data_IF_275968126912
#
_entry.id   IF_275968126912
#
_cell.length_a   1.000
_cell.length_b   1.000
_cell.length_c   1.000
_cell.angle_alpha   90.00
_cell.angle_beta   90.00
_cell.angle_gamma   90.00
#
_symmetry.space_group_name_H-M   'P 1'
#
loop_
_entity.id
_entity.type
_entity.pdbx_description
1 polymer ?
#
# COMPACT_ATOMS: atom_id res chain seq x y z
N UNK A 1 11.99 -13.29 7.26
CA UNK A 1 11.75 -12.58 5.87
C UNK A 1 12.61 -11.86 5.12
N UNK A 2 11.25 -10.80 5.55
CA UNK A 2 11.67 -9.29 4.57
C UNK A 2 13.72 -8.81 4.53
N UNK A 3 14.26 -8.65 6.56
CA UNK A 3 15.44 -8.24 5.97
C UNK A 3 16.26 -9.35 5.24
N UNK A 4 16.42 -10.77 4.98
CA UNK A 4 16.79 -11.04 4.35
C UNK A 4 16.89 -11.08 2.88
N UNK A 5 15.83 -10.81 2.52
CA UNK A 5 15.13 -10.06 0.85
C UNK A 5 15.93 -9.22 0.79
N UNK A 6 15.86 -8.03 1.31
CA UNK A 6 16.48 -6.83 1.71
C UNK A 6 18.05 -6.68 1.52
N UNK A 7 19.07 -7.84 1.96
CA UNK A 7 20.37 -8.10 1.48
C UNK A 7 20.66 -8.66 0.13
N UNK A 8 19.07 -9.12 -0.22
CA UNK A 8 19.56 -10.70 -1.29
C UNK A 8 20.18 -8.92 -2.93
N UNK A 9 20.34 -9.95 -3.75
CA UNK A 9 20.66 -9.07 -4.78
C UNK A 9 18.99 -8.56 -6.01
N UNK A 10 17.72 -9.07 -4.85
CA UNK A 10 16.46 -8.61 -5.38
C UNK A 10 16.39 -7.76 -4.66
N UNK A 11 16.91 -7.18 -3.17
CA UNK A 11 17.13 -5.52 -2.43
C UNK A 11 15.45 -5.54 -1.78
N UNK A 12 14.60 -5.79 -2.56
CA UNK A 12 13.36 -5.66 -2.28
C UNK A 12 12.22 -6.41 -2.82
N UNK A 13 10.71 -6.38 -1.61
CA UNK A 13 9.48 -7.05 -1.86
C UNK A 13 8.73 -6.45 -2.96
N UNK A 14 8.65 -4.94 -2.69
CA UNK A 14 7.95 -4.16 -4.27
C UNK A 14 6.48 -3.90 -4.08
N UNK A 15 5.70 -5.07 -3.48
CA UNK A 15 4.23 -5.45 -3.10
C UNK A 15 4.13 -6.80 -2.48
N UNK A 16 4.55 -5.88 -1.00
CA UNK A 16 4.34 -6.66 0.22
C UNK A 16 2.75 -6.76 0.63
N UNK A 17 1.75 -7.77 0.23
CA UNK A 17 0.32 -7.89 0.71
C UNK A 17 -0.16 -8.76 1.51
N UNK A 18 -1.03 -8.74 2.11
CA UNK A 18 -1.75 -10.20 2.51
C UNK A 18 -1.68 -11.39 2.04
N UNK A 19 -2.47 -10.91 0.24
CA UNK A 19 -1.95 -12.25 -0.76
C UNK A 19 -0.76 -12.70 -0.91
N UNK A 20 0.24 -11.94 -0.54
CA UNK A 20 1.55 -12.38 -1.18
C UNK A 20 2.18 -13.35 0.09
N UNK A 21 1.70 -13.15 1.24
CA UNK A 21 1.69 -13.66 2.26
C UNK A 21 1.45 -15.17 2.41
N UNK A 22 2.56 -15.85 2.31
CA UNK A 22 1.76 -17.73 2.37
C UNK A 22 1.71 -18.44 3.91
N UNK A 23 1.35 -18.91 4.44
CA UNK A 23 1.05 -19.59 5.64
C UNK A 23 1.44 -21.42 5.30
N UNK A 24 2.42 -21.72 5.83
CA UNK A 24 2.54 -22.98 5.74
C UNK A 24 1.85 -23.96 7.18
N UNK A 25 1.54 -25.29 6.70
CA UNK A 25 0.73 -25.71 8.22
C UNK A 25 1.68 -25.72 9.31
N UNK A 26 2.60 -25.55 9.63
CA UNK A 26 3.48 -25.01 10.99
C UNK A 26 3.51 -23.64 11.44
N UNK A 27 1.83 -22.47 11.18
CA UNK A 27 2.19 -21.58 11.16
C UNK A 27 3.62 -20.52 11.06
N UNK A 28 4.07 -21.27 9.95
CA UNK A 28 4.79 -20.27 9.39
C UNK A 28 4.81 -19.50 7.92
N UNK A 29 4.96 -18.32 8.16
CA UNK A 29 4.67 -17.10 7.10
C UNK A 29 6.31 -17.37 6.28
N UNK A 30 5.68 -17.11 4.58
CA UNK A 30 6.52 -17.19 3.66
C UNK A 30 6.04 -16.00 2.76
N UNK A 31 7.15 -15.42 1.96
CA UNK A 31 6.74 -13.88 1.33
C UNK A 31 7.08 -14.84 -0.12
N UNK A 32 5.93 -14.26 -0.97
CA UNK A 32 5.77 -15.06 -2.18
C UNK A 32 5.33 -13.59 -3.67
N UNK A 33 5.71 -13.26 -4.53
CA UNK A 33 5.14 -12.74 -5.39
C UNK A 33 6.33 -11.39 -5.61
N UNK A 34 7.80 -11.74 -5.54
CA UNK A 34 8.24 -11.08 -5.71
C UNK A 34 9.98 -10.96 -6.97
N UNK A 35 10.25 -9.93 -6.80
CA UNK A 35 11.52 -10.03 -8.02
C UNK A 35 11.47 -10.72 -9.63
N UNK A 36 10.23 -11.16 -9.97
CA UNK A 36 10.14 -10.97 -11.41
C UNK A 36 9.38 -9.98 -11.75
N UNK A 37 9.60 -8.78 -11.96
CA UNK A 37 8.97 -7.48 -11.98
C UNK A 37 8.59 -7.17 -12.99
N UNK A 38 9.88 -7.19 -13.77
CA UNK A 38 10.41 -6.71 -15.33
C UNK A 38 10.20 -7.72 -16.55
N UNK A 39 9.54 -9.16 -15.94
CA UNK A 39 9.41 -10.14 -17.04
C UNK A 39 8.07 -10.03 -16.61
N UNK A 40 7.18 -9.53 -15.70
CA UNK A 40 5.26 -9.78 -15.77
C UNK A 40 4.89 -8.21 -16.28
N UNK A 41 5.70 -7.26 -16.79
CA UNK A 41 5.61 -5.76 -17.10
C UNK A 41 6.39 -5.81 -18.39
N UNK A 42 7.77 -6.22 -18.54
CA UNK A 42 8.60 -5.66 -19.92
C UNK A 42 8.87 -4.69 -19.70
N UNK A 43 8.90 -3.83 -18.17
CA UNK A 43 9.37 -2.40 -18.24
C UNK A 43 10.48 -2.74 -16.47
N UNK A 44 11.19 -1.87 -16.13
CA UNK A 44 11.64 -1.36 -14.34
C UNK A 44 10.65 -0.64 -13.78
N UNK A 45 9.88 0.16 -14.21
CA UNK A 45 9.22 0.61 -13.78
C UNK A 45 7.27 1.17 -14.04
N UNK A 46 6.66 1.75 -13.24
CA UNK A 46 5.57 1.81 -13.57
C UNK A 46 5.01 3.64 -13.69
N UNK A 47 4.30 3.86 -14.64
CA UNK A 47 4.24 5.21 -15.32
C UNK A 47 1.96 5.05 -14.52
N UNK A 48 2.05 6.34 -14.13
CA UNK A 48 1.00 7.03 -14.35
C UNK A 48 0.85 7.39 -15.34
N UNK A 49 0.13 6.98 -16.38
CA UNK A 49 -0.50 7.86 -17.50
C UNK A 49 -1.92 8.08 -17.49
N UNK A 50 -2.45 8.96 -17.43
CA UNK A 50 -4.07 9.73 -17.14
C UNK A 50 -5.38 8.70 -18.07
N UNK A 51 -4.90 7.82 -18.73
CA UNK A 51 -5.21 6.95 -19.15
C UNK A 51 -5.63 5.92 -18.64
N UNK A 52 -4.60 5.38 -18.14
CA UNK A 52 -4.47 4.09 -17.41
C UNK A 52 -5.11 4.47 -15.58
N UNK A 53 -4.67 5.38 -15.28
CA UNK A 53 -5.80 6.04 -13.88
C UNK A 53 -7.03 6.37 -14.30
N UNK A 54 -7.41 6.57 -15.57
CA UNK A 54 -8.97 6.68 -15.83
C UNK A 54 -9.29 5.31 -15.86
N UNK A 55 -8.50 4.30 -16.22
CA UNK A 55 -9.25 2.99 -16.61
C UNK A 55 -9.26 2.16 -15.15
N UNK A 56 -8.28 2.75 -13.85
CA UNK A 56 -8.18 2.09 -12.66
C UNK A 56 -9.25 2.83 -11.58
N UNK A 57 -9.27 4.39 -12.49
CA UNK A 57 -10.52 5.10 -11.74
C UNK A 57 -12.13 4.70 -12.18
N UNK A 58 -12.19 4.14 -13.29
CA UNK A 58 -13.23 4.22 -13.78
C UNK A 58 -13.79 2.13 -13.06
N UNK A 59 -12.60 1.84 -12.06
CA UNK A 59 -12.89 0.83 -11.40
C UNK A 59 -13.36 1.17 -9.76
N UNK A 60 -13.75 2.66 -9.71
CA UNK A 60 -13.35 3.59 -8.74
C UNK A 60 -14.45 2.72 -7.21
N UNK A 61 -15.20 1.46 -7.63
CA UNK A 61 -16.01 1.48 -6.44
C UNK A 61 -15.22 0.14 -5.76
N UNK A 62 -14.15 -0.67 -5.98
CA UNK A 62 -13.60 -1.58 -5.51
C UNK A 62 -12.50 -2.11 -5.50
N UNK A 63 -11.90 -1.91 -6.66
CA UNK A 63 -10.56 -2.22 -6.76
C UNK A 63 -9.19 -2.16 -7.01
N UNK A 64 -9.70 -0.54 -7.45
CA UNK A 64 -8.12 -0.04 -8.16
C UNK A 64 -7.58 0.99 -6.64
N UNK A 65 -8.29 1.20 -5.93
CA UNK A 65 -7.40 1.64 -4.53
C UNK A 65 -6.64 0.95 -3.71
N UNK A 66 -7.71 -0.59 -3.69
CA UNK A 66 -7.36 -1.57 -2.93
C UNK A 66 -5.52 -2.02 -3.44
N UNK A 67 -4.87 -1.92 -4.42
CA UNK A 67 -3.57 -1.86 -5.08
C UNK A 67 -2.91 -1.10 -4.73
N UNK A 68 -2.65 0.03 -4.43
CA UNK A 68 -2.05 1.23 -3.98
C UNK A 68 -2.07 1.53 -2.19
N UNK A 69 -2.94 1.12 -1.11
CA UNK A 69 -3.22 0.54 -0.21
C UNK A 69 -2.16 0.13 0.98
N UNK A 70 -1.48 -0.93 0.38
CA UNK A 70 -0.24 -1.58 0.42
C UNK A 70 1.07 -0.63 0.11
N UNK A 71 0.97 0.53 -0.63
CA UNK A 71 2.28 1.59 -1.14
C UNK A 71 2.34 2.28 -0.02
N UNK A 72 3.95 2.56 0.44
CA UNK A 72 4.11 3.51 1.25
C UNK A 72 3.99 4.91 -0.17
N UNK A 73 3.22 6.30 0.94
CA UNK A 73 3.13 7.35 0.25
C UNK A 73 3.73 8.26 -0.74
N UNK A 74 5.49 8.40 -0.20
CA UNK A 74 6.21 8.31 -0.94
C UNK A 74 6.45 8.06 -2.17
N UNK A 75 6.30 6.83 -1.99
CA UNK A 75 6.05 5.90 -4.36
C UNK A 75 5.17 6.56 -4.36
N UNK A 76 4.27 7.00 -4.29
CA UNK A 76 2.84 7.00 -5.04
C UNK A 76 2.87 8.66 -5.87
N UNK A 77 3.78 9.22 -5.06
CA UNK A 77 4.40 11.01 -5.96
C UNK A 77 5.35 10.46 -6.96
N UNK A 78 5.78 9.46 -7.14
CA UNK A 78 6.98 9.84 -7.79
C UNK A 78 6.03 9.45 -9.18
N UNK A 79 6.86 10.44 -10.56
CA UNK A 79 6.45 9.88 -12.21
C UNK A 79 6.82 8.96 -12.28
N UNK A 80 7.92 8.10 -11.92
CA UNK A 80 8.23 6.80 -11.93
C UNK A 80 8.32 6.20 -11.21
N UNK A 81 7.29 4.91 -11.05
CA UNK A 81 7.77 4.30 -9.44
C UNK A 81 8.05 2.75 -10.28
N UNK A 82 9.78 2.72 -9.31
CA UNK A 82 10.01 1.49 -9.74
C UNK A 82 9.56 0.25 -9.24
N UNK A 83 9.05 -1.08 -10.07
CA UNK A 83 8.49 -2.45 -9.89
C UNK A 83 8.99 -2.54 -8.51
N UNK A 84 10.58 -2.80 -8.80
CA UNK A 84 10.57 -3.63 -7.22
C UNK A 84 10.83 -2.40 -6.18
N UNK A 85 9.79 -1.81 -5.96
CA UNK A 85 10.04 -0.60 -4.88
C UNK A 85 10.93 -0.56 -4.29
N UNK A 86 11.18 -0.34 -2.79
CA UNK A 86 12.66 -0.16 -1.88
C UNK A 86 12.04 -0.92 -0.77
N UNK A 87 13.30 -1.26 0.23
CA UNK A 87 13.07 -1.65 1.60
C UNK A 87 12.35 -0.72 2.92
N UNK A 88 12.40 0.80 2.67
CA UNK A 88 11.28 1.68 2.98
C UNK A 88 9.86 1.34 2.76
N UNK A 89 9.88 1.25 1.18
CA UNK A 89 8.48 0.86 0.82
C UNK A 89 8.07 -0.36 1.76
N UNK A 90 8.82 -1.65 1.79
CA UNK A 90 8.11 -3.08 1.86
C UNK A 90 8.23 -3.09 4.11
N UNK A 91 8.88 -1.64 4.47
CA UNK A 91 9.00 -1.46 6.03
C UNK A 91 7.39 -0.97 6.30
N UNK A 92 7.15 -0.10 5.08
CA UNK A 92 5.45 0.56 5.65
C UNK A 92 4.31 -0.29 5.22
N UNK A 93 4.33 -1.07 4.19
CA UNK A 93 3.71 -2.23 3.69
C UNK A 93 3.37 -3.06 5.16
N UNK A 94 4.74 -3.26 5.11
CA UNK A 94 4.56 -4.63 7.09
C UNK A 94 4.14 -3.60 7.82
N UNK A 95 4.22 -2.41 8.24
CA UNK A 95 3.51 -2.19 9.08
C UNK A 95 1.74 -2.13 8.79
N UNK A 96 1.35 -1.59 7.61
CA UNK A 96 -0.02 -2.29 7.08
C UNK A 96 -0.68 -3.42 7.75
N UNK A 97 0.34 -4.53 7.09
CA UNK A 97 -0.08 -5.79 7.60
C UNK A 97 -0.23 -6.47 8.99
N UNK A 98 0.84 -5.65 9.78
CA UNK A 98 0.59 -5.87 11.26
C UNK A 98 -0.56 -5.41 11.66
N UNK A 99 -1.30 -4.18 11.21
CA UNK A 99 -2.30 -3.61 11.82
C UNK A 99 -3.36 -4.88 11.92
N UNK A 100 -3.81 -5.55 10.87
CA UNK A 100 -4.83 -6.17 11.04
C UNK A 100 -4.57 -7.53 12.19
N UNK A 101 -3.91 -8.13 12.60
CA UNK A 101 -3.94 -9.00 13.43
C UNK A 101 -3.96 -8.07 15.14
N UNK A 102 -3.37 -7.36 14.89
CA UNK A 102 -3.23 -6.36 16.26
C UNK A 102 -4.44 -5.71 16.49
N UNK A 103 -4.93 -5.09 15.61
CA UNK A 103 -6.97 -4.35 15.42
C UNK A 103 -7.62 -5.40 14.82
N UNK A 104 -8.74 -5.56 15.71
CA UNK A 104 -10.17 -6.51 15.36
C UNK A 104 -10.75 -5.94 14.35
N UNK A 105 -10.83 -4.46 13.78
CA UNK A 105 -11.34 -3.47 13.29
C UNK A 105 -11.62 -4.30 12.08
N UNK A 106 -12.69 -4.42 11.05
CA UNK A 106 -12.35 -4.90 9.66
C UNK A 106 -12.53 -3.65 8.66
N UNK A 107 -11.77 -2.82 9.26
CA UNK A 107 -11.52 -1.49 8.42
C UNK A 107 -10.03 -0.64 8.43
N UNK A 108 -9.56 -0.55 7.05
CA UNK A 108 -8.29 -0.35 6.93
C UNK A 108 -7.73 0.67 8.03
N UNK A 109 -5.82 1.48 7.68
CA UNK A 109 -5.89 2.85 8.55
C UNK A 109 -6.43 4.13 7.83
N UNK A 110 -7.39 4.01 7.05
CA UNK A 110 -7.95 5.07 6.56
C UNK A 110 -9.27 4.93 6.13
N UNK A 111 -9.89 3.55 6.31
CA UNK A 111 -10.97 3.61 6.55
C UNK A 111 -12.04 4.30 7.01
N UNK A 112 -12.10 5.01 8.52
CA UNK A 112 -12.64 5.63 9.49
C UNK A 112 -12.50 7.04 8.77
N UNK A 113 -11.77 7.25 8.13
CA UNK A 113 -11.55 8.71 7.69
C UNK A 113 -12.56 8.93 6.27
N UNK A 114 -13.36 9.59 6.84
CA UNK A 114 -14.79 10.38 6.03
C UNK A 114 -14.14 10.77 4.97
N UNK A 115 -13.13 10.97 4.38
CA UNK A 115 -12.38 11.46 3.16
C UNK A 115 -13.22 11.43 1.88
N UNK A 116 -14.42 11.99 1.51
CA UNK A 116 -14.84 12.78 0.52
C UNK A 116 -14.02 13.06 -0.47
N UNK A 117 -13.65 13.53 -1.74
CA UNK A 117 -12.92 13.33 -2.22
C UNK A 117 -12.96 14.81 -2.62
N UNK A 118 -11.64 15.82 -2.06
CA UNK A 118 -12.56 17.19 -2.06
C UNK A 118 -12.63 17.36 -3.72
N UNK A 119 -13.44 17.97 -4.52
CA UNK A 119 -13.84 18.28 -5.60
C UNK A 119 -12.45 19.54 -6.33
N UNK A 120 -12.48 19.78 -7.20
CA UNK A 120 -11.15 20.29 -8.07
C UNK A 120 -10.05 21.53 -7.88
N UNK A 121 -10.66 21.95 -6.59
CA UNK A 121 -10.61 23.72 -6.35
C UNK A 121 -9.99 23.21 -4.52
N UNK A 122 -8.66 23.26 -4.62
CA UNK A 122 -7.91 22.78 -2.78
C UNK A 122 -8.38 23.93 -2.23
N UNK A 123 -9.24 23.47 -0.68
CA UNK A 123 -8.36 24.22 0.56
C UNK A 123 -8.14 23.37 1.68
N UNK A 124 -6.84 23.60 2.01
CA UNK A 124 -6.79 22.87 3.31
C UNK A 124 -7.80 22.03 4.49
N UNK A 125 -6.92 20.73 4.58
CA UNK A 125 -7.34 19.87 5.42
C UNK A 125 -7.35 20.71 6.63
N UNK A 126 -8.00 21.06 7.51
CA UNK A 126 -8.12 21.71 8.71
C UNK A 126 -8.41 20.16 9.74
N UNK A 127 -7.21 20.01 10.28
CA UNK A 127 -7.02 18.76 11.32
C UNK A 127 -7.96 19.19 12.57
N UNK A 128 -9.28 19.12 12.65
CA UNK A 128 -10.37 19.21 14.10
C UNK A 128 -9.57 17.93 14.87
N UNK A 129 -9.24 18.26 16.12
CA UNK A 129 -9.10 17.31 17.13
C UNK A 129 -10.50 17.36 17.99
N UNK A 130 -11.07 16.35 18.32
CA UNK A 130 -11.89 16.60 19.19
C UNK A 130 -10.91 16.67 20.41
N UNK A 131 -11.19 17.95 21.32
CA UNK A 131 -11.18 18.71 22.99
C UNK A 131 -12.11 17.58 23.75
N UNK A 132 -11.56 16.79 24.05
CA UNK A 132 -12.17 15.74 24.99
C UNK A 132 -12.83 16.73 27.11
N UNK A 133 -14.04 15.94 26.23
CA UNK A 133 -15.17 16.61 27.64
C UNK A 133 -14.85 15.30 28.64
N UNK A 134 -14.82 15.25 29.53
CA UNK A 134 -14.95 15.04 30.60
C UNK A 134 -16.27 13.97 31.29
N UNK A 135 -16.45 13.13 32.26
CA UNK A 135 -17.68 12.48 32.01
C UNK A 135 -17.85 13.30 33.75
N UNK A 136 -19.19 13.61 33.88
CA UNK A 136 -19.88 13.67 35.29
C UNK A 136 -21.62 12.18 34.79
#
# INVERSE_FOLDING_TARGET
GLLFLHRSPLGSHGNLKLSNCLMEGRMQVKLSGFGLWELQHGWTYRTYDEETTDLLALTFDSLGFAEFYWMAPQLLWLPQVPWSGSPKGDAYSFAVLMREPIHHQDLGPFDDQNLTPAGPHGLRATLTFPVGGEGK
#
